data_IF_186481205552
#
_entry.id   IF_186481205552
#
_cell.length_a   1.000
_cell.length_b   1.000
_cell.length_c   1.000
_cell.angle_alpha   90.00
_cell.angle_beta   90.00
_cell.angle_gamma   90.00
#
_symmetry.space_group_name_H-M   'P 1'
#
loop_
_entity.id
_entity.type
_entity.pdbx_description
1 polymer ?
#
# COMPACT_ATOMS: atom_id res chain seq x y z
N UNK A 1 -0.81 -31.64 -15.68
CA UNK A 1 -0.94 -30.07 -15.02
C UNK A 1 0.49 -29.19 -14.54
N UNK A 2 0.56 -27.80 -15.71
CA UNK A 2 1.68 -27.34 -16.06
C UNK A 2 1.13 -26.40 -14.53
N UNK A 3 1.90 -26.38 -13.64
CA UNK A 3 1.96 -25.35 -12.69
C UNK A 3 1.91 -23.91 -13.31
N UNK A 4 0.91 -23.20 -13.00
CA UNK A 4 1.58 -21.70 -13.37
C UNK A 4 2.94 -21.37 -13.09
N UNK A 5 4.20 -20.84 -13.53
CA UNK A 5 5.11 -20.10 -13.14
C UNK A 5 4.48 -19.04 -12.23
N UNK A 6 4.56 -18.86 -10.58
CA UNK A 6 4.76 -17.53 -9.35
C UNK A 6 4.72 -16.64 -10.64
N UNK A 7 3.74 -15.58 -10.48
CA UNK A 7 3.84 -14.02 -10.95
C UNK A 7 4.34 -13.53 -9.53
N UNK A 8 5.52 -12.84 -9.30
CA UNK A 8 5.92 -12.16 -8.31
C UNK A 8 6.09 -10.73 -8.72
N UNK A 9 5.50 -9.71 -8.33
CA UNK A 9 5.44 -8.66 -8.37
C UNK A 9 5.65 -8.07 -6.72
N UNK A 10 7.16 -6.60 -7.30
CA UNK A 10 7.72 -6.76 -6.39
C UNK A 10 7.48 -4.46 -6.35
N UNK A 11 7.87 -4.22 -4.97
CA UNK A 11 7.68 -2.92 -5.42
C UNK A 11 9.06 -2.27 -3.98
N UNK A 12 9.27 -1.32 -4.13
CA UNK A 12 10.00 -0.64 -3.27
C UNK A 12 9.72 0.26 -2.03
N UNK A 13 9.62 -0.58 -0.20
CA UNK A 13 9.51 0.14 0.40
C UNK A 13 10.26 1.38 0.60
N UNK A 14 9.77 2.40 0.77
CA UNK A 14 9.87 3.49 1.12
C UNK A 14 9.92 4.93 2.40
N UNK A 15 10.55 5.38 2.97
CA UNK A 15 10.25 6.13 4.10
C UNK A 15 11.18 7.39 3.32
N UNK A 16 10.00 8.61 3.15
CA UNK A 16 10.37 9.59 2.62
C UNK A 16 11.47 9.26 1.49
N UNK A 17 12.65 10.09 0.85
CA UNK A 17 13.19 9.30 0.07
C UNK A 17 14.26 8.21 0.28
N UNK A 18 14.53 7.34 1.16
CA UNK A 18 15.36 6.57 1.70
C UNK A 18 14.47 5.03 1.66
N UNK A 19 15.18 4.28 0.76
CA UNK A 19 15.24 2.94 0.15
C UNK A 19 15.07 1.96 1.46
N UNK A 20 14.09 1.47 2.03
CA UNK A 20 14.28 0.28 3.26
C UNK A 20 13.98 -0.96 2.19
N UNK A 21 13.88 -1.20 1.11
CA UNK A 21 13.94 -2.44 1.02
C UNK A 21 13.29 -2.94 0.12
N UNK A 22 12.50 -3.85 -0.04
CA UNK A 22 11.81 -4.74 -1.41
C UNK A 22 10.47 -5.25 -0.46
N UNK A 23 9.16 -5.12 -0.84
CA UNK A 23 8.10 -5.91 -0.92
C UNK A 23 7.79 -6.67 -2.03
N UNK A 24 7.34 -7.83 -1.94
CA UNK A 24 6.97 -8.72 -2.90
C UNK A 24 5.93 -9.09 -2.79
N UNK A 25 5.11 -10.11 -4.07
CA UNK A 25 3.48 -10.80 -3.52
C UNK A 25 3.85 -11.78 -4.29
N UNK A 26 3.91 -12.96 -3.97
CA UNK A 26 3.89 -14.21 -4.62
C UNK A 26 2.24 -15.05 -5.42
N UNK A 27 1.59 -14.28 -6.19
CA UNK A 27 0.32 -14.46 -6.16
C UNK A 27 -0.84 -16.38 -6.78
N UNK A 28 0.61 -17.02 -6.69
CA UNK A 28 0.41 -18.67 -6.38
C UNK A 28 0.31 -19.02 -5.59
N UNK A 29 1.05 -18.38 -4.51
CA UNK A 29 1.11 -18.79 -2.91
C UNK A 29 0.43 -18.22 -1.89
N UNK A 30 0.17 -16.91 -2.52
CA UNK A 30 -0.64 -15.82 -1.78
C UNK A 30 0.58 -15.62 -0.03
N UNK A 31 1.31 -15.07 -0.91
CA UNK A 31 1.99 -14.97 0.49
C UNK A 31 3.15 -13.24 -0.12
N UNK A 32 3.34 -13.09 1.30
CA UNK A 32 4.36 -11.93 0.89
C UNK A 32 6.11 -12.14 1.49
N UNK A 33 6.60 -11.18 1.14
CA UNK A 33 7.91 -11.56 1.70
C UNK A 33 8.73 -9.87 1.29
N UNK A 34 9.74 -9.87 2.24
CA UNK A 34 10.46 -8.83 2.09
C UNK A 34 11.65 -8.84 2.74
N UNK A 35 12.57 -8.19 1.57
CA UNK A 35 13.86 -8.40 1.43
C UNK A 35 14.84 -6.51 1.88
N UNK A 36 15.14 -6.75 2.93
CA UNK A 36 15.66 -5.72 3.46
C UNK A 36 16.77 -4.93 3.04
N UNK A 37 16.95 -3.46 3.07
CA UNK A 37 18.01 -2.87 2.24
C UNK A 37 19.45 -2.95 3.56
N UNK A 38 19.94 -3.88 3.35
CA UNK A 38 21.72 -4.14 3.78
C UNK A 38 22.57 -2.65 3.90
N UNK A 39 22.32 -1.59 3.26
CA UNK A 39 22.62 -0.09 3.37
C UNK A 39 21.93 0.51 4.57
N UNK A 40 21.05 0.37 4.42
CA UNK A 40 20.02 0.87 5.90
C UNK A 40 20.47 0.70 7.36
N UNK A 41 21.25 1.39 8.11
CA UNK A 41 21.68 0.77 9.49
C UNK A 41 20.72 1.42 10.66
N UNK A 42 20.23 2.38 10.27
CA UNK A 42 18.98 2.71 11.70
C UNK A 42 17.82 1.97 11.49
N UNK A 43 17.67 1.12 12.55
CA UNK A 43 16.77 0.11 12.19
C UNK A 43 14.94 1.26 12.72
N UNK A 44 15.21 2.21 12.78
CA UNK A 44 14.25 3.11 13.48
C UNK A 44 13.35 3.38 12.28
N UNK A 45 14.02 3.44 11.44
CA UNK A 45 13.37 3.72 10.18
C UNK A 45 12.25 2.79 9.16
N UNK A 46 11.98 1.45 10.00
CA UNK A 46 10.99 0.36 9.56
C UNK A 46 10.03 0.41 10.16
N UNK A 47 8.50 0.04 9.29
CA UNK A 47 7.75 -0.08 10.11
C UNK A 47 7.74 -0.79 11.44
N UNK A 48 6.88 -0.68 12.47
CA UNK A 48 7.07 -0.97 13.84
C UNK A 48 7.29 -3.14 13.70
N UNK A 49 6.23 -2.92 13.23
CA UNK A 49 6.03 -4.24 12.85
C UNK A 49 6.94 -5.27 12.72
N UNK A 50 8.07 -4.45 11.57
CA UNK A 50 9.24 -5.23 10.94
C UNK A 50 10.11 -4.91 12.12
N UNK A 51 10.49 -3.71 12.65
CA UNK A 51 11.58 -3.23 13.40
C UNK A 51 11.52 -4.33 14.86
N UNK A 52 10.48 -4.40 15.29
CA UNK A 52 10.60 -5.74 16.46
C UNK A 52 11.03 -6.98 15.93
N UNK A 53 11.24 -7.40 14.70
CA UNK A 53 11.62 -8.58 14.77
C UNK A 53 13.19 -8.72 14.60
N UNK A 54 13.93 -7.70 13.69
CA UNK A 54 14.95 -7.32 13.36
C UNK A 54 16.11 -7.59 14.68
N UNK A 55 15.53 -6.55 15.74
CA UNK A 55 16.06 -6.47 16.79
C UNK A 55 16.33 -8.07 17.41
N UNK A 56 15.15 -8.96 17.00
CA UNK A 56 15.06 -10.38 17.96
C UNK A 56 16.13 -11.39 17.02
N UNK A 57 16.90 -10.46 16.14
CA UNK A 57 17.63 -11.22 15.21
C UNK A 57 17.15 -12.28 13.99
N UNK A 58 15.73 -12.01 13.83
CA UNK A 58 14.85 -12.79 12.87
C UNK A 58 14.76 -12.23 11.54
N UNK A 59 15.51 -13.17 10.69
CA UNK A 59 16.66 -12.97 9.32
C UNK A 59 15.41 -12.53 8.01
N UNK A 60 13.92 -12.67 8.33
CA UNK A 60 12.82 -12.90 7.57
C UNK A 60 11.35 -12.34 8.21
N UNK A 61 11.15 -11.66 7.52
CA UNK A 61 10.07 -10.86 8.17
C UNK A 61 8.87 -11.78 7.73
N UNK A 62 8.14 -12.47 8.92
CA UNK A 62 7.01 -13.15 8.51
C UNK A 62 5.55 -12.52 7.37
N UNK A 63 5.38 -13.45 6.40
CA UNK A 63 4.46 -12.82 5.48
C UNK A 63 3.07 -12.12 5.94
N UNK A 64 2.88 -12.79 7.04
CA UNK A 64 1.37 -12.27 7.94
C UNK A 64 1.43 -11.06 8.57
N UNK A 65 2.72 -10.94 8.86
CA UNK A 65 3.13 -9.37 9.84
C UNK A 65 3.48 -8.71 8.42
N UNK A 66 4.01 -9.07 7.27
CA UNK A 66 3.83 -7.89 6.08
C UNK A 66 2.51 -7.54 5.87
N UNK A 67 1.43 -8.27 5.51
CA UNK A 67 0.44 -8.45 5.37
C UNK A 67 -0.54 -7.03 6.36
N UNK A 68 -0.21 -7.66 8.14
CA UNK A 68 -0.20 -6.67 8.83
C UNK A 68 -0.25 -5.17 8.66
N UNK A 69 1.08 -5.03 7.72
CA UNK A 69 1.39 -3.51 7.23
C UNK A 69 0.78 -2.75 6.25
N UNK A 70 0.32 -3.86 5.14
CA UNK A 70 -0.41 -3.66 4.29
C UNK A 70 -1.76 -3.08 3.78
N UNK A 71 -2.56 -3.96 5.09
CA UNK A 71 -3.73 -3.78 5.01
C UNK A 71 -4.26 -2.55 6.25
N UNK A 72 -3.28 -2.28 7.00
CA UNK A 72 -3.50 -0.94 7.97
C UNK A 72 -3.46 0.25 6.61
N UNK A 73 -2.77 -0.16 5.54
CA UNK A 73 -2.57 1.40 4.62
C UNK A 73 -3.86 0.77 3.49
N UNK A 74 -4.60 -0.03 3.33
CA UNK A 74 -5.93 0.09 2.79
C UNK A 74 -7.32 0.15 3.34
N UNK A 75 -8.32 0.95 2.44
CA UNK A 75 -9.65 0.69 3.52
C UNK A 75 -10.44 -0.39 3.50
N UNK A 76 -10.79 -1.13 4.78
CA UNK A 76 -10.80 -2.49 4.71
C UNK A 76 -12.48 -2.80 3.77
N UNK A 77 -12.33 -3.84 3.66
CA UNK A 77 -13.45 -4.45 2.88
C UNK A 77 -14.75 -4.10 2.74
N UNK A 78 -15.11 -4.08 3.80
CA UNK A 78 -16.49 -3.98 4.74
C UNK A 78 -16.42 -2.63 5.07
N UNK A 79 -15.95 -1.69 4.78
CA UNK A 79 -16.54 0.07 4.71
C UNK A 79 -17.76 0.67 3.71
N UNK A 80 -18.38 1.08 4.55
CA UNK A 80 -19.51 1.81 3.63
C UNK A 80 -18.99 2.41 2.78
N UNK A 81 -19.58 2.85 1.51
CA UNK A 81 -18.60 3.75 -0.09
C UNK A 81 -17.66 2.52 -0.65
N UNK A 82 -17.09 1.25 -0.44
CA UNK A 82 -16.03 0.60 -0.93
C UNK A 82 -16.08 0.91 -2.47
N UNK A 83 -17.17 0.15 -3.06
CA UNK A 83 -17.50 0.79 -4.50
C UNK A 83 -16.46 2.15 -4.83
N UNK A 84 -17.42 2.91 -4.28
CA UNK A 84 -16.78 4.22 -4.76
C UNK A 84 -14.67 4.69 -4.77
N UNK A 85 -14.37 3.93 -3.53
CA UNK A 85 -12.81 3.79 -3.55
C UNK A 85 -12.53 2.98 -4.83
N UNK A 86 -13.00 2.01 -5.12
CA UNK A 86 -12.65 0.62 -6.23
C UNK A 86 -12.80 1.94 -7.56
N UNK A 87 -13.69 2.86 -7.42
CA UNK A 87 -14.10 3.24 -8.75
C UNK A 87 -12.90 4.44 -8.95
N UNK A 88 -12.66 5.21 -8.42
CA UNK A 88 -11.68 6.39 -8.09
C UNK A 88 -10.12 5.96 -8.37
N UNK A 89 -9.98 3.87 -8.21
CA UNK A 89 -8.67 3.75 -8.11
C UNK A 89 -8.81 2.89 -9.75
N UNK A 90 -9.66 3.07 -10.27
CA UNK A 90 -10.20 2.06 -11.32
C UNK A 90 -10.23 0.74 -11.14
N UNK A 91 -10.41 0.31 -10.15
CA UNK A 91 -10.19 -1.10 -9.75
C UNK A 91 -11.76 -1.62 -10.02
N UNK A 92 -11.77 -2.82 -10.47
CA UNK A 92 -13.27 -3.95 -11.21
C UNK A 92 -13.70 -4.68 -9.74
N UNK A 93 -12.87 -4.64 -8.96
CA UNK A 93 -12.87 -5.91 -7.70
C UNK A 93 -11.63 -5.44 -6.09
N UNK A 94 -12.44 -5.28 -4.83
CA UNK A 94 -11.05 -5.54 -4.20
C UNK A 94 -10.39 -6.68 -4.21
N UNK A 95 -9.04 -6.13 -4.36
CA UNK A 95 -7.97 -7.34 -4.22
C UNK A 95 -6.88 -6.08 -2.99
N UNK A 96 -6.16 -6.74 -2.17
CA UNK A 96 -5.60 -6.47 -0.76
C UNK A 96 -4.38 -5.41 -1.89
N UNK A 97 -3.71 -6.57 -2.42
CA UNK A 97 -2.53 -5.77 -3.50
C UNK A 97 -2.62 -4.99 -4.13
N UNK A 98 -3.65 -5.03 -4.63
CA UNK A 98 -3.81 -3.66 -5.90
C UNK A 98 -4.31 -2.54 -5.59
N UNK A 99 -5.63 -2.39 -4.77
CA UNK A 99 -5.60 -1.25 -4.22
C UNK A 99 -4.48 -1.13 -3.09
N UNK A 100 -3.44 -1.53 -2.03
CA UNK A 100 -2.56 -1.27 -1.78
C UNK A 100 -1.40 -0.40 -3.23
N UNK A 101 -1.15 -0.80 -4.20
CA UNK A 101 -0.42 -0.63 -5.08
C UNK A 101 -0.87 0.47 -5.90
N UNK A 102 -1.90 0.70 -5.89
CA UNK A 102 -3.06 1.84 -6.17
C UNK A 102 -2.98 3.20 -5.72
N UNK A 103 -3.02 2.94 -3.99
CA UNK A 103 -2.99 3.82 -3.04
C UNK A 103 -1.56 4.43 -2.46
N UNK A 104 -0.55 3.82 -3.75
CA UNK A 104 1.04 3.76 -3.38
C UNK A 104 1.73 3.96 -1.52
N UNK A 105 0.92 2.96 -1.32
CA UNK A 105 0.72 2.14 -0.01
C UNK A 105 1.04 3.35 1.08
N UNK A 106 0.40 4.62 0.45
CA UNK A 106 0.42 5.85 1.48
C UNK A 106 -0.93 5.61 2.66
N UNK A 107 -0.67 6.16 3.78
CA UNK A 107 -1.83 6.57 4.39
C UNK A 107 -1.22 7.57 5.16
N UNK A 108 -2.48 8.33 6.18
CA UNK A 108 -2.38 9.78 7.10
C UNK A 108 -1.71 10.20 7.86
N UNK A 109 -0.91 8.69 8.49
CA UNK A 109 -0.66 8.26 9.91
C UNK A 109 1.13 8.56 9.76
N UNK A 110 1.31 8.12 8.93
CA UNK A 110 2.64 8.16 8.52
C UNK A 110 3.68 8.47 7.00
N UNK A 111 4.48 8.62 6.79
CA UNK A 111 5.18 9.00 5.93
C UNK A 111 5.81 7.82 4.48
N UNK A 112 5.33 6.41 5.06
CA UNK A 112 5.81 5.73 4.11
C UNK A 112 5.08 5.18 3.01
N UNK A 113 5.76 5.00 2.05
CA UNK A 113 5.00 4.90 0.52
C UNK A 113 5.75 3.45 0.08
N UNK A 114 5.32 3.08 -1.30
CA UNK A 114 6.03 2.11 -1.99
C UNK A 114 6.42 2.89 -3.76
N UNK A 115 7.73 2.53 -4.03
CA UNK A 115 8.15 3.06 -5.46
C UNK A 115 8.21 2.35 -6.64
N UNK A 116 7.40 2.34 -7.47
CA UNK A 116 7.66 0.93 -8.57
C UNK A 116 8.82 1.64 -9.52
N UNK A 117 9.29 3.20 -9.87
CA UNK A 117 9.96 3.38 -10.74
C UNK A 117 11.26 4.17 -10.12
N UNK A 118 12.44 4.53 -9.73
CA UNK A 118 13.29 5.10 -9.70
C UNK A 118 13.31 6.55 -9.56
N UNK A 119 12.81 6.95 -10.76
CA UNK A 119 12.15 8.91 -10.86
C UNK A 119 11.32 9.32 -9.73
N UNK A 120 10.60 8.30 -9.03
CA UNK A 120 9.66 8.69 -8.24
C UNK A 120 10.20 9.13 -7.30
N UNK A 121 9.44 10.23 -6.31
CA UNK A 121 10.39 11.20 -5.29
C UNK A 121 8.87 11.31 -4.17
N UNK A 122 8.83 11.13 -3.25
CA UNK A 122 8.00 11.31 -2.10
C UNK A 122 7.53 12.75 -2.39
N UNK A 123 8.26 13.55 -2.21
CA UNK A 123 7.96 15.80 -2.53
C UNK A 123 7.20 15.42 -4.01
N UNK A 124 6.77 14.30 -4.80
CA UNK A 124 5.94 14.51 -6.12
C UNK A 124 4.57 13.79 -5.03
N UNK A 125 4.54 12.97 -4.05
CA UNK A 125 3.35 12.73 -3.45
C UNK A 125 2.91 13.56 -2.04
N UNK A 126 3.81 14.14 -1.46
CA UNK A 126 3.11 14.98 -0.32
C UNK A 126 1.86 16.06 -0.75
N UNK A 127 1.46 15.90 -2.25
CA UNK A 127 -0.09 16.26 -2.80
C UNK A 127 -0.76 15.60 -2.38
N UNK A 128 -0.92 14.16 -2.09
CA UNK A 128 -2.17 13.28 -1.45
C UNK A 128 -2.08 13.34 -0.14
N UNK A 129 -1.17 13.95 0.84
CA UNK A 129 -1.68 14.23 1.91
C UNK A 129 -1.89 15.21 2.36
N UNK A 130 -2.02 16.20 1.69
CA UNK A 130 -2.67 18.08 1.52
C UNK A 130 -3.77 17.73 0.90
N UNK A 131 -3.72 16.85 -0.37
CA UNK A 131 -4.97 16.72 -1.20
C UNK A 131 -5.78 15.44 -1.20
N UNK A 132 -6.16 14.86 0.13
CA UNK A 132 -7.14 14.85 0.68
C UNK A 132 -7.97 15.88 0.69
N UNK A 133 -8.18 16.52 -0.71
CA UNK A 133 -9.45 17.88 -0.93
C UNK A 133 -10.21 17.84 0.01
N UNK A 134 -10.59 18.81 0.63
CA UNK A 134 -11.95 18.53 1.33
C UNK A 134 -13.20 18.46 0.47
N UNK A 135 -12.96 17.94 -0.81
CA UNK A 135 -14.09 18.04 -1.64
C UNK A 135 -13.95 16.10 -2.19
N UNK A 136 -13.25 15.45 -2.11
CA UNK A 136 -12.82 13.74 -2.56
C UNK A 136 -13.09 12.48 -1.71
N UNK A 137 -13.15 12.95 -0.20
CA UNK A 137 -13.23 11.73 0.75
C UNK A 137 -14.69 11.86 2.22
N UNK A 138 -15.18 13.08 1.90
CA UNK A 138 -16.42 12.85 2.88
C UNK A 138 -17.16 12.29 2.19
N UNK A 139 -17.87 11.77 2.89
CA UNK A 139 -19.48 11.09 2.94
C UNK A 139 -20.00 12.23 1.45
N UNK A 140 -19.91 13.70 1.88
CA UNK A 140 -20.74 14.57 0.91
C UNK A 140 -20.53 14.29 -0.58
N UNK A 141 -18.71 14.16 -0.61
CA UNK A 141 -18.58 13.78 -2.39
C UNK A 141 -18.99 12.28 -3.01
N UNK A 142 -19.36 12.11 -2.28
CA UNK A 142 -19.88 10.30 -2.77
C UNK A 142 -21.33 10.42 -3.08
N UNK A 143 -21.98 10.98 -1.72
CA UNK A 143 -23.28 10.90 -1.90
C UNK A 143 -23.54 12.38 -3.26
N UNK A 144 -22.67 13.39 -3.32
CA UNK A 144 -23.50 14.29 -4.46
C UNK A 144 -23.35 13.43 -5.74
N UNK A 145 -22.36 12.60 -5.64
CA UNK A 145 -21.25 11.93 -7.68
C UNK A 145 -22.75 10.78 -7.62
N UNK A 146 -23.36 10.51 -6.80
CA UNK A 146 -24.38 9.35 -6.39
C UNK A 146 -26.15 9.56 -7.11
N UNK A 147 -26.09 11.22 -6.35
CA UNK A 147 -27.28 11.81 -7.01
C UNK A 147 -27.24 12.39 -8.08
N UNK A 148 -26.07 13.15 -8.64
CA UNK A 148 -25.81 13.52 -10.72
C UNK A 148 -26.03 11.93 -11.21
N UNK A 149 -25.79 11.16 -10.90
CA UNK A 149 -26.17 9.38 -11.94
C UNK A 149 -27.43 9.44 -12.03
N UNK A 150 -28.30 9.94 -11.34
CA UNK A 150 -29.99 9.39 -11.25
C UNK A 150 -30.74 10.72 -11.73
N UNK A 151 -30.05 12.03 -12.39
CA UNK A 151 -30.66 13.21 -12.90
C UNK A 151 -30.90 13.33 -14.12
N UNK A 152 -29.87 12.18 -14.97
CA UNK A 152 -29.94 12.28 -16.87
C UNK A 152 -30.90 11.46 -17.39
#
# INVERSE_FOLDING_TARGET
MLIPKSKIETVELMWEEDSLGEISYDLVSDRYSFKKNEETNDLSLYPAEFYGLFNRKVREVPSDVIREFIVDRIIPYNRMNLDCYLEYYNLDYFDEWEVFLASKGMCFLDIFWIRKEKSESYKNHIRFTNSVRNDLLTEEYFINKKFTRHSG
#
